data_IF_253564227197
#
_entry.id   IF_253564227197
#
_cell.length_a   1.000
_cell.length_b   1.000
_cell.length_c   1.000
_cell.angle_alpha   90.00
_cell.angle_beta   90.00
_cell.angle_gamma   90.00
#
_symmetry.space_group_name_H-M   'P 1'
#
loop_
_entity.id
_entity.type
_entity.pdbx_description
1 polymer ?
#
# COMPACT_ATOMS: atom_id res chain seq x y z
N UNK A 1 -11.95 23.28 16.52
CA UNK A 1 -10.84 23.03 15.45
C UNK A 1 -11.82 21.42 14.56
N UNK A 2 -12.27 22.37 13.62
CA UNK A 2 -13.31 20.72 12.96
C UNK A 2 -12.59 19.74 12.32
N UNK A 3 -12.34 18.23 12.44
CA UNK A 3 -11.56 17.25 12.22
C UNK A 3 -12.57 17.28 10.37
N UNK A 4 -12.32 17.55 9.23
CA UNK A 4 -13.19 17.18 8.04
C UNK A 4 -13.01 15.58 8.09
N UNK A 5 -13.67 14.99 8.37
CA UNK A 5 -14.22 13.16 8.06
C UNK A 5 -13.69 13.64 7.07
N UNK A 6 -12.87 13.16 6.00
CA UNK A 6 -12.80 12.32 4.74
C UNK A 6 -14.33 11.45 4.59
N UNK A 7 -14.75 12.39 3.68
CA UNK A 7 -16.47 11.46 2.84
C UNK A 7 -15.70 10.37 1.87
N UNK A 8 -15.26 8.65 2.49
CA UNK A 8 -15.50 7.84 1.84
C UNK A 8 -16.62 7.71 0.98
N UNK A 9 -15.99 8.44 -0.46
CA UNK A 9 -17.50 7.68 -1.83
C UNK A 9 -16.41 6.52 -2.13
N UNK A 10 -16.50 5.46 -1.20
CA UNK A 10 -16.11 4.13 -1.71
C UNK A 10 -17.16 3.85 -2.83
N UNK A 11 -17.45 3.87 -4.42
CA UNK A 11 -17.90 3.38 -5.23
C UNK A 11 -17.67 1.59 -4.93
N UNK A 12 -18.45 0.84 -4.64
CA UNK A 12 -18.47 -0.49 -4.49
C UNK A 12 -19.45 -0.71 -5.46
N UNK A 13 -18.94 -1.09 -6.60
CA UNK A 13 -19.82 -1.15 -7.38
C UNK A 13 -20.93 -2.46 -7.15
N UNK A 14 -22.02 -2.14 -7.65
CA UNK A 14 -23.05 -3.44 -6.86
C UNK A 14 -22.82 -4.54 -7.30
N UNK A 15 -22.58 -5.85 -6.35
CA UNK A 15 -22.92 -6.60 -5.58
C UNK A 15 -23.97 -7.44 -6.15
N UNK A 16 -24.15 -8.12 -7.10
CA UNK A 16 -24.52 -9.08 -7.99
C UNK A 16 -24.85 -10.31 -6.88
N UNK A 17 -25.19 -10.98 -6.21
CA UNK A 17 -25.26 -12.17 -5.57
C UNK A 17 -25.06 -13.22 -5.87
N UNK A 18 -23.52 -13.51 -5.40
CA UNK A 18 -23.41 -14.88 -5.78
C UNK A 18 -23.20 -15.66 -3.86
N UNK A 19 -23.79 -16.80 -3.54
CA UNK A 19 -23.73 -17.37 -2.70
C UNK A 19 -22.70 -18.49 -2.91
N UNK A 20 -21.43 -18.33 -2.43
CA UNK A 20 -20.54 -20.01 -2.45
C UNK A 20 -19.54 -19.63 -1.60
N UNK A 21 -19.16 -20.11 -0.37
CA UNK A 21 -18.41 -20.39 1.31
C UNK A 21 -17.17 -19.25 1.25
N UNK A 22 -17.06 -18.50 1.80
CA UNK A 22 -15.84 -18.68 2.91
C UNK A 22 -16.17 -18.45 4.09
N UNK A 23 -15.90 -19.54 4.98
CA UNK A 23 -16.10 -20.09 6.69
C UNK A 23 -15.85 -18.89 7.45
N UNK A 24 -15.75 -18.03 7.07
CA UNK A 24 -15.46 -17.24 8.40
C UNK A 24 -17.05 -16.22 8.65
N UNK A 25 -17.58 -16.81 9.46
CA UNK A 25 -18.97 -15.64 9.90
C UNK A 25 -18.58 -14.05 9.87
N UNK A 26 -17.83 -14.21 10.88
CA UNK A 26 -17.50 -12.30 10.74
C UNK A 26 -17.26 -11.72 9.37
N UNK A 27 -16.73 -12.09 8.67
CA UNK A 27 -16.77 -11.30 7.23
C UNK A 27 -18.52 -11.68 6.96
N UNK A 28 -19.18 -12.83 6.37
CA UNK A 28 -20.34 -13.04 6.34
C UNK A 28 -21.32 -11.92 7.08
N UNK A 29 -21.03 -11.47 8.14
CA UNK A 29 -21.80 -10.44 9.06
C UNK A 29 -21.42 -9.27 8.36
N UNK A 30 -20.24 -8.78 8.57
CA UNK A 30 -19.26 -7.11 7.72
C UNK A 30 -19.85 -7.28 6.14
N UNK A 31 -20.64 -7.89 5.48
CA UNK A 31 -20.53 -8.01 4.18
C UNK A 31 -21.77 -7.88 3.90
N UNK A 32 -22.67 -8.50 4.53
CA UNK A 32 -24.21 -8.22 4.87
C UNK A 32 -24.24 -6.41 5.25
N UNK A 33 -23.81 -6.27 6.27
CA UNK A 33 -23.82 -5.05 6.86
C UNK A 33 -23.76 -3.91 5.51
N UNK A 34 -22.05 -4.58 5.08
CA UNK A 34 -21.61 -3.49 4.35
C UNK A 34 -22.86 -3.46 3.39
N UNK A 35 -23.81 -4.31 2.71
CA UNK A 35 -24.55 -4.51 1.18
C UNK A 35 -25.95 -3.80 2.37
N UNK A 36 -26.30 -3.55 3.38
CA UNK A 36 -27.30 -2.89 3.83
C UNK A 36 -27.13 -1.44 3.87
N UNK A 37 -25.54 -1.14 4.54
CA UNK A 37 -25.73 0.06 4.19
C UNK A 37 -25.26 0.90 2.74
N UNK A 38 -24.78 0.26 2.15
CA UNK A 38 -24.88 0.30 0.42
C UNK A 38 -26.49 0.37 -0.42
N UNK A 39 -27.41 -0.25 0.01
CA UNK A 39 -28.70 -0.05 -0.21
C UNK A 39 -29.41 0.95 0.60
N UNK A 40 -29.24 1.28 1.47
CA UNK A 40 -29.83 2.88 1.73
C UNK A 40 -29.29 3.67 0.97
N UNK A 41 -27.58 4.22 1.12
CA UNK A 41 -26.86 5.14 0.26
C UNK A 41 -27.58 5.16 -1.43
N UNK A 42 -27.58 4.11 -2.18
CA UNK A 42 -28.49 4.51 -3.10
C UNK A 42 -29.77 4.68 -3.70
N UNK A 43 -30.08 4.52 -2.25
CA UNK A 43 -31.82 4.72 -2.38
C UNK A 43 -31.88 6.41 -2.05
N UNK A 44 -30.66 6.79 -1.33
CA UNK A 44 -30.69 8.02 -0.79
C UNK A 44 -29.73 9.12 -2.18
N UNK A 45 -29.47 8.12 -3.39
CA UNK A 45 -28.75 9.27 -4.13
C UNK A 45 -29.85 9.13 -5.27
N UNK A 46 -30.97 8.06 -5.27
CA UNK A 46 -31.88 8.21 -6.71
C UNK A 46 -33.06 9.38 -5.62
N UNK A 47 -33.17 9.71 -4.83
CA UNK A 47 -34.01 10.57 -4.19
C UNK A 47 -33.04 11.47 -4.62
N UNK A 48 -32.37 12.03 -4.42
CA UNK A 48 -30.71 13.03 -4.63
C UNK A 48 -30.79 13.90 -5.73
N UNK A 49 -31.48 12.88 -6.49
CA UNK A 49 -31.12 13.21 -8.32
C UNK A 49 -32.51 13.91 -8.87
N UNK A 50 -33.97 13.62 -7.81
CA UNK A 50 -34.66 14.07 -8.17
C UNK A 50 -35.35 15.81 -7.32
N UNK A 51 -34.77 16.12 -5.77
CA UNK A 51 -35.14 16.67 -5.00
C UNK A 51 -33.81 16.94 -3.85
N UNK A 52 -33.35 17.82 -3.46
CA UNK A 52 -32.12 18.42 -2.41
C UNK A 52 -32.47 16.79 -1.21
N UNK A 53 -31.00 16.94 -0.55
CA UNK A 53 -30.77 15.75 0.33
C UNK A 53 -31.96 16.39 1.84
N UNK A 54 -32.78 15.92 2.08
CA UNK A 54 -32.94 15.98 3.75
C UNK A 54 -31.96 15.17 4.93
N UNK A 55 -31.76 16.01 5.79
CA UNK A 55 -31.15 15.97 6.92
C UNK A 55 -31.45 14.21 7.44
N UNK A 56 -32.73 13.81 7.55
CA UNK A 56 -33.00 12.85 7.72
C UNK A 56 -32.77 11.56 6.87
N UNK A 57 -31.99 12.16 6.06
CA UNK A 57 -31.58 10.82 4.64
C UNK A 57 -30.25 11.13 4.84
N UNK A 58 -29.42 11.49 5.43
CA UNK A 58 -28.06 11.43 6.32
C UNK A 58 -28.03 10.72 7.40
N UNK A 59 -28.97 10.56 8.28
CA UNK A 59 -28.90 10.08 9.73
C UNK A 59 -29.59 8.82 9.20
N UNK A 60 -29.61 8.35 8.39
CA UNK A 60 -30.07 6.99 8.46
C UNK A 60 -29.09 6.29 7.89
N UNK A 61 -28.23 6.59 6.47
CA UNK A 61 -27.14 6.29 5.89
C UNK A 61 -26.05 6.31 7.12
N UNK A 62 -25.91 7.83 7.78
CA UNK A 62 -24.95 7.36 9.03
C UNK A 62 -25.02 6.15 9.96
N UNK A 63 -26.19 6.16 10.45
CA UNK A 63 -26.55 4.98 11.23
C UNK A 63 -26.47 3.19 10.55
N UNK A 64 -26.30 3.59 9.41
CA UNK A 64 -26.25 2.09 8.64
C UNK A 64 -24.48 1.89 8.32
N UNK A 65 -23.94 2.72 8.25
CA UNK A 65 -22.78 2.53 8.17
C UNK A 65 -21.50 2.79 9.86
N UNK A 66 -22.41 3.32 10.73
CA UNK A 66 -22.17 2.93 12.39
C UNK A 66 -22.31 1.71 13.02
N UNK A 67 -23.30 1.30 12.19
CA UNK A 67 -23.18 -0.40 12.85
C UNK A 67 -22.09 -0.96 12.04
N UNK A 68 -21.53 -0.73 10.86
CA UNK A 68 -20.69 -1.85 10.20
C UNK A 68 -19.40 -1.19 11.23
N UNK A 69 -19.74 0.10 11.52
CA UNK A 69 -17.95 -0.06 12.16
C UNK A 69 -18.25 -0.27 13.43
N UNK A 70 -19.20 -0.91 14.27
CA UNK A 70 -19.67 -1.08 15.65
C UNK A 70 -19.32 -2.28 15.46
N UNK A 71 -19.79 -3.55 14.56
CA UNK A 71 -19.15 -4.86 14.49
C UNK A 71 -17.44 -5.04 14.28
N UNK A 72 -17.34 -3.82 13.61
CA UNK A 72 -15.65 -4.27 13.04
C UNK A 72 -15.01 -3.95 14.49
N UNK A 73 -15.46 -3.04 15.26
CA UNK A 73 -15.00 -2.59 16.60
C UNK A 73 -15.20 -3.22 17.65
N UNK A 74 -15.92 -4.47 17.60
CA UNK A 74 -16.52 -5.61 18.13
C UNK A 74 -15.21 -6.60 18.10
N UNK A 75 -14.47 -6.81 17.01
CA UNK A 75 -13.90 -7.66 16.90
C UNK A 75 -12.25 -7.53 17.45
N UNK A 76 -11.86 -8.76 17.92
CA UNK A 76 -10.43 -9.03 17.92
C UNK A 76 -9.51 -8.63 17.29
N UNK A 77 -8.50 -8.04 17.26
CA UNK A 77 -7.40 -8.03 16.01
C UNK A 77 -7.32 -9.37 15.41
N UNK A 78 -6.90 -10.78 15.67
CA UNK A 78 -6.97 -11.77 15.03
C UNK A 78 -8.19 -11.74 14.23
N UNK A 79 -9.55 -11.70 14.86
CA UNK A 79 -10.54 -11.83 14.53
C UNK A 79 -10.79 -10.53 13.07
N UNK A 80 -10.05 -9.71 13.32
CA UNK A 80 -9.83 -8.76 11.85
C UNK A 80 -9.21 -9.00 11.01
N UNK A 81 -7.89 -9.80 11.51
CA UNK A 81 -7.24 -10.77 10.27
C UNK A 81 -7.73 -11.55 9.56
N UNK A 82 -8.47 -12.43 10.43
CA UNK A 82 -9.09 -13.41 9.91
C UNK A 82 -10.35 -13.52 8.96
N UNK A 83 -11.13 -12.03 9.38
CA UNK A 83 -11.89 -11.94 8.49
C UNK A 83 -11.80 -10.76 7.03
N UNK A 84 -10.35 -10.01 7.45
CA UNK A 84 -9.42 -9.39 6.06
C UNK A 84 -9.07 -10.44 5.42
N UNK A 85 -8.51 -11.62 5.69
CA UNK A 85 -7.84 -12.72 4.66
C UNK A 85 -9.20 -13.22 4.25
N UNK A 86 -10.42 -13.65 4.52
CA UNK A 86 -12.12 -14.20 4.21
C UNK A 86 -12.36 -13.21 3.51
N UNK A 87 -12.44 -12.12 3.34
CA UNK A 87 -12.72 -10.67 2.52
C UNK A 87 -11.93 -10.77 1.40
N UNK A 88 -10.59 -10.69 1.47
CA UNK A 88 -9.59 -10.84 0.06
C UNK A 88 -9.88 -12.40 -0.26
N UNK A 89 -10.28 -13.53 0.27
CA UNK A 89 -10.26 -14.78 -0.60
C UNK A 89 -11.74 -14.49 -1.17
N UNK A 90 -12.67 -13.74 -1.06
CA UNK A 90 -14.14 -14.01 -1.26
C UNK A 90 -13.92 -12.95 -2.78
N UNK A 91 -13.13 -12.45 -3.38
CA UNK A 91 -12.83 -11.96 -4.60
C UNK A 91 -12.90 -12.98 -5.74
N UNK A 92 -12.37 -13.73 -5.41
CA UNK A 92 -12.41 -15.13 -6.57
C UNK A 92 -14.09 -15.98 -7.16
N UNK A 93 -14.87 -15.86 -5.83
CA UNK A 93 -16.12 -16.19 -5.91
C UNK A 93 -17.22 -14.88 -6.34
N UNK A 94 -16.62 -13.62 -6.83
CA UNK A 94 -17.52 -12.36 -7.13
C UNK A 94 -17.50 -12.09 -8.84
N UNK A 95 -18.57 -13.50 -9.34
CA UNK A 95 -18.58 -13.28 -11.09
C UNK A 95 -18.52 -12.15 -12.03
N UNK A 96 -18.56 -10.78 -11.08
CA UNK A 96 -18.80 -9.64 -12.04
C UNK A 96 -17.48 -9.23 -12.06
N UNK A 97 -16.10 -10.03 -11.57
CA UNK A 97 -14.77 -9.52 -11.76
C UNK A 97 -14.37 -10.37 -12.29
N UNK A 98 -13.99 -9.85 -14.00
CA UNK A 98 -13.39 -11.05 -14.98
C UNK A 98 -12.20 -10.85 -14.92
N UNK A 99 -11.24 -9.70 -14.93
CA UNK A 99 -9.68 -9.21 -15.06
C UNK A 99 -9.43 -9.35 -13.40
N UNK A 100 -8.26 -10.00 -13.95
CA UNK A 100 -7.64 -10.59 -12.47
C UNK A 100 -6.99 -8.70 -11.66
N UNK A 101 -6.87 -7.60 -12.17
CA UNK A 101 -6.85 -6.59 -11.64
C UNK A 101 -7.66 -6.04 -10.81
N UNK A 102 -8.94 -6.36 -11.60
CA UNK A 102 -9.99 -6.05 -10.65
C UNK A 102 -10.17 -6.74 -9.34
N UNK A 103 -9.69 -8.13 -9.34
CA UNK A 103 -9.88 -8.81 -8.16
C UNK A 103 -8.83 -8.50 -7.32
N UNK A 104 -7.57 -8.22 -7.54
CA UNK A 104 -6.67 -7.27 -6.80
C UNK A 104 -6.97 -6.35 -5.99
N UNK A 105 -7.59 -5.23 -6.93
CA UNK A 105 -7.96 -4.00 -6.09
C UNK A 105 -9.25 -4.03 -5.29
N UNK A 106 -10.10 -4.81 -5.83
CA UNK A 106 -11.19 -5.66 -4.80
C UNK A 106 -10.46 -6.10 -3.58
N UNK A 107 -9.47 -6.73 -3.65
CA UNK A 107 -8.91 -7.24 -2.49
C UNK A 107 -8.66 -5.96 -1.72
N UNK A 108 -7.68 -5.57 -2.22
CA UNK A 108 -6.71 -4.37 -1.35
C UNK A 108 -8.04 -3.61 -0.78
N UNK A 109 -9.15 -3.06 -1.69
CA UNK A 109 -10.19 -2.18 -1.13
C UNK A 109 -10.72 -3.46 -0.04
N UNK A 110 -11.38 -4.38 0.31
CA UNK A 110 -11.75 -4.67 0.99
C UNK A 110 -11.31 -5.05 2.50
N UNK A 111 -9.95 -5.40 2.15
CA UNK A 111 -8.73 -5.64 3.43
C UNK A 111 -8.33 -4.24 4.06
N UNK A 112 -8.57 -3.60 3.07
CA UNK A 112 -8.10 -1.83 3.64
C UNK A 112 -9.53 -1.31 4.11
N UNK A 113 -10.63 -2.05 3.90
CA UNK A 113 -12.32 -1.30 4.61
C UNK A 113 -12.29 -2.01 6.14
N UNK A 114 -11.88 -3.44 6.02
CA UNK A 114 -11.70 -4.20 7.57
C UNK A 114 -10.44 -3.64 8.39
N UNK A 115 -9.51 -3.84 7.79
CA UNK A 115 -8.55 -3.54 8.85
C UNK A 115 -8.65 -1.94 8.87
N UNK A 116 -8.52 -0.64 8.45
CA UNK A 116 -9.43 0.20 8.45
C UNK A 116 -8.80 0.82 9.90
N UNK A 117 -9.75 -0.25 11.12
CA UNK A 117 -9.55 0.45 12.37
C UNK A 117 -8.69 -0.55 13.31
N UNK A 118 -7.90 -1.19 12.51
CA UNK A 118 -7.08 -1.87 13.20
C UNK A 118 -5.55 -0.95 14.27
N UNK A 119 -5.10 0.32 13.32
CA UNK A 119 -5.02 1.03 13.84
C UNK A 119 -5.19 1.78 15.11
N UNK A 120 -6.37 1.91 15.70
CA UNK A 120 -6.55 2.19 16.63
C UNK A 120 -7.45 1.27 18.08
N UNK A 121 -7.27 -0.10 17.40
CA UNK A 121 -6.90 -0.71 18.48
C UNK A 121 -6.01 -0.71 19.36
N UNK A 122 -4.67 0.23 18.83
CA UNK A 122 -3.86 -0.18 19.60
C UNK A 122 -2.58 -1.07 18.99
N UNK A 123 -2.35 -1.68 18.37
CA UNK A 123 -1.61 -2.73 18.08
C UNK A 123 -0.56 -2.70 18.86
N UNK A 124 0.19 -3.35 18.82
CA UNK A 124 1.87 -3.48 19.30
C UNK A 124 2.71 -3.79 17.80
N UNK A 125 4.19 -3.27 18.46
CA UNK A 125 4.82 -4.09 17.01
C UNK A 125 4.90 -5.43 17.08
N UNK A 126 5.16 -6.47 17.92
CA UNK A 126 4.35 -7.82 17.53
C UNK A 126 3.13 -8.22 16.84
N UNK A 127 2.50 -7.52 17.01
CA UNK A 127 0.89 -8.00 16.24
C UNK A 127 1.11 -7.24 14.74
N UNK A 128 2.37 -5.87 14.67
CA UNK A 128 2.61 -5.69 13.26
C UNK A 128 3.32 -7.06 12.14
N UNK A 129 4.42 -7.17 13.54
CA UNK A 129 4.98 -8.40 13.06
C UNK A 129 4.57 -9.59 12.32
N UNK A 130 3.55 -9.67 13.03
CA UNK A 130 2.71 -10.69 12.62
C UNK A 130 2.02 -10.91 11.06
N UNK A 131 1.51 -9.48 11.43
CA UNK A 131 0.91 -9.00 10.25
C UNK A 131 2.10 -9.22 8.83
N UNK A 132 3.50 -8.68 8.79
CA UNK A 132 4.25 -8.79 7.91
C UNK A 132 4.36 -10.33 7.73
N UNK A 133 4.79 -11.42 8.68
CA UNK A 133 4.78 -12.55 8.41
C UNK A 133 3.98 -13.47 7.31
N UNK A 134 2.61 -12.72 7.60
CA UNK A 134 1.65 -13.82 6.61
C UNK A 134 2.11 -12.99 5.35
N UNK A 135 2.41 -11.94 4.91
CA UNK A 135 2.83 -11.55 3.54
C UNK A 135 3.72 -13.01 3.11
N UNK A 136 4.67 -13.40 3.75
CA UNK A 136 5.66 -14.11 3.33
C UNK A 136 4.87 -15.56 3.20
N UNK A 137 4.19 -16.25 4.07
CA UNK A 137 3.53 -17.24 4.23
C UNK A 137 2.61 -17.98 2.96
N UNK A 138 3.50 -18.90 2.17
CA UNK A 138 2.71 -18.91 0.89
C UNK A 138 1.78 -20.45 1.00
N UNK A 139 1.49 -20.41 2.18
CA UNK A 139 0.21 -20.80 2.52
C UNK A 139 -1.06 -19.54 1.99
N UNK A 140 -0.90 -19.02 2.54
CA UNK A 140 -1.61 -17.42 2.78
C UNK A 140 -2.29 -17.14 1.11
N UNK A 141 -3.87 -16.50 0.89
CA UNK A 141 -4.50 -16.62 -0.20
C UNK A 141 -3.19 -15.02 -1.24
N UNK A 142 -3.14 -15.42 -2.48
CA UNK A 142 -2.38 -14.39 -2.99
C UNK A 142 -2.99 -13.08 -2.80
N UNK A 143 -4.27 -13.02 -3.22
CA UNK A 143 -4.99 -11.86 -2.74
C UNK A 143 -5.39 -11.31 -2.00
N UNK A 144 -5.03 -11.88 -0.57
CA UNK A 144 -4.40 -11.66 1.19
C UNK A 144 -2.97 -10.74 1.24
N UNK A 145 -2.08 -11.49 0.62
CA UNK A 145 -1.13 -10.87 0.44
C UNK A 145 -0.89 -9.80 0.20
N UNK A 146 -1.41 -9.77 -1.25
CA UNK A 146 -1.05 -8.08 -2.21
C UNK A 146 -1.99 -7.36 -1.72
N UNK A 147 -2.99 -7.60 -0.96
CA UNK A 147 -3.97 -6.67 -0.26
C UNK A 147 -2.94 -5.91 1.00
N UNK A 148 -2.24 -6.74 1.55
CA UNK A 148 -1.29 -6.66 3.17
C UNK A 148 0.09 -5.20 2.60
N UNK A 149 0.31 -5.77 1.28
CA UNK A 149 1.39 -5.20 1.00
C UNK A 149 0.86 -4.19 0.62
N UNK A 150 -0.32 -3.90 0.11
CA UNK A 150 -1.14 -2.22 -0.49
C UNK A 150 -1.23 -1.49 0.94
N UNK A 151 -2.29 -2.16 1.78
CA UNK A 151 -2.24 -1.55 3.39
C UNK A 151 -1.46 -0.99 3.96
N UNK A 152 -0.40 -1.98 4.17
CA UNK A 152 1.03 -1.86 5.20
C UNK A 152 1.79 0.02 3.62
N UNK A 153 1.64 -0.18 2.88
CA UNK A 153 2.13 1.07 1.91
C UNK A 153 1.08 2.13 2.18
N UNK A 154 -0.07 2.17 2.16
CA UNK A 154 -1.20 3.27 2.44
C UNK A 154 -1.09 3.69 3.48
N UNK A 155 -0.73 2.54 4.82
CA UNK A 155 -0.82 2.69 6.16
C UNK A 155 0.59 3.75 6.71
N UNK A 156 1.52 3.69 5.42
CA UNK A 156 3.12 3.98 5.90
C UNK A 156 3.05 5.87 4.97
N UNK A 157 2.46 5.68 3.80
CA UNK A 157 2.18 6.93 3.01
C UNK A 157 0.94 8.11 3.68
N UNK A 158 0.50 7.38 4.30
CA UNK A 158 -0.76 8.73 5.15
C UNK A 158 -0.29 8.77 6.27
N UNK A 159 1.45 8.18 6.87
CA UNK A 159 1.35 8.83 8.06
C UNK A 159 0.57 7.94 9.54
N UNK A 160 0.08 7.22 9.33
CA UNK A 160 -0.93 6.38 10.31
C UNK A 160 -0.17 5.46 11.18
N UNK A 161 1.18 5.40 11.07
CA UNK A 161 1.61 3.79 12.09
C UNK A 161 1.46 4.71 13.29
N UNK A 162 1.87 3.98 14.48
CA UNK A 162 1.97 4.31 15.75
C UNK A 162 3.58 5.02 15.83
N UNK A 163 3.70 6.02 16.10
CA UNK A 163 4.86 6.82 16.15
C UNK A 163 6.45 5.98 17.15
N UNK A 164 6.32 5.22 17.71
CA UNK A 164 7.02 4.53 18.69
C UNK A 164 7.37 3.28 18.14
N UNK A 165 6.93 2.65 17.09
CA UNK A 165 7.73 1.81 16.15
C UNK A 165 7.26 1.75 14.64
N UNK A 166 7.01 3.20 13.94
CA UNK A 166 6.79 3.15 12.58
C UNK A 166 8.10 2.80 11.64
N UNK A 167 9.42 3.28 12.47
CA UNK A 167 10.74 3.08 11.66
C UNK A 167 10.77 1.15 11.67
N UNK A 168 10.27 0.61 12.87
CA UNK A 168 10.74 -1.02 12.85
C UNK A 168 9.62 -1.78 11.28
N UNK A 169 8.27 -1.13 11.24
CA UNK A 169 7.13 -1.51 10.86
C UNK A 169 7.73 -1.42 8.90
N UNK A 170 8.17 0.08 8.79
CA UNK A 170 8.69 0.07 7.98
C UNK A 170 10.00 -0.49 7.30
N UNK A 171 10.70 -1.21 8.31
CA UNK A 171 11.92 -2.12 7.70
C UNK A 171 11.52 -2.97 7.39
N UNK A 172 10.65 -4.12 8.31
CA UNK A 172 9.94 -4.93 8.37
C UNK A 172 8.96 -5.15 6.84
N UNK A 173 8.41 -4.06 6.50
CA UNK A 173 7.82 -4.22 5.37
C UNK A 173 8.91 -4.16 3.72
N UNK A 174 9.65 -3.44 4.11
CA UNK A 174 10.87 -3.66 3.45
C UNK A 174 10.97 -4.92 2.72
N UNK A 175 11.89 -5.76 4.07
CA UNK A 175 12.29 -6.62 4.20
C UNK A 175 11.43 -7.53 3.93
N UNK A 176 10.11 -8.34 4.08
CA UNK A 176 8.83 -8.60 3.68
C UNK A 176 8.57 -8.59 2.23
N UNK A 177 8.40 -7.47 1.35
CA UNK A 177 8.84 -7.05 0.21
C UNK A 177 10.18 -7.87 -0.76
N UNK A 178 11.06 -7.62 -0.11
CA UNK A 178 12.72 -8.29 -0.74
C UNK A 178 12.20 -9.65 -0.80
N UNK A 179 11.73 -10.45 0.01
CA UNK A 179 11.65 -11.62 0.19
C UNK A 179 10.89 -11.68 -0.92
N UNK A 180 9.96 -11.60 -0.90
CA UNK A 180 8.46 -11.72 -1.91
C UNK A 180 9.34 -11.67 -3.12
N UNK A 181 10.57 -10.90 -3.92
CA UNK A 181 10.96 -10.68 -4.65
C UNK A 181 12.07 -11.07 -5.12
N UNK A 182 12.94 -11.85 -3.97
CA UNK A 182 13.73 -12.65 -4.03
C UNK A 182 13.22 -14.46 -4.15
N UNK A 183 11.83 -14.62 -4.11
CA UNK A 183 11.70 -15.72 -4.68
C UNK A 183 10.28 -16.00 -5.59
N UNK A 184 11.53 -16.36 -6.87
CA UNK A 184 10.48 -16.18 -8.39
C UNK A 184 9.46 -17.21 -8.52
N UNK A 185 9.00 -17.58 -7.68
CA UNK A 185 7.89 -19.11 -7.69
C UNK A 185 6.66 -18.03 -7.51
N UNK A 186 7.34 -16.64 -6.69
CA UNK A 186 5.76 -15.93 -6.23
C UNK A 186 4.99 -15.75 -7.61
N UNK A 187 3.60 -15.61 -7.56
CA UNK A 187 3.31 -14.82 -8.73
C UNK A 187 3.78 -13.61 -9.37
N UNK A 188 3.28 -13.28 -10.62
CA UNK A 188 3.42 -11.78 -10.94
C UNK A 188 2.90 -10.61 -10.27
N UNK A 189 1.69 -10.99 -10.23
CA UNK A 189 0.67 -9.58 -9.60
C UNK A 189 1.42 -9.58 -8.02
N UNK A 190 1.63 -10.79 -7.24
CA UNK A 190 2.39 -10.19 -5.60
C UNK A 190 3.97 -9.36 -6.07
N UNK A 191 4.76 -10.27 -6.91
CA UNK A 191 6.08 -9.63 -7.04
C UNK A 191 5.39 -7.67 -7.56
N UNK A 192 4.67 -7.66 -8.44
CA UNK A 192 3.85 -6.46 -8.72
C UNK A 192 3.50 -5.66 -7.25
N UNK A 193 2.77 -5.95 -6.61
CA UNK A 193 2.33 -5.38 -5.22
C UNK A 193 3.51 -5.23 -4.42
N UNK A 194 4.52 -6.36 -4.64
CA UNK A 194 5.70 -6.25 -3.13
C UNK A 194 6.52 -4.90 -4.01
N UNK A 195 6.92 -4.91 -5.52
CA UNK A 195 7.97 -3.73 -5.59
C UNK A 195 7.24 -2.48 -5.90
N UNK A 196 5.69 -2.37 -5.38
CA UNK A 196 5.04 -1.09 -5.36
C UNK A 196 5.41 -0.51 -4.12
N UNK A 197 5.62 -1.49 -3.00
CA UNK A 197 5.50 -1.27 -1.10
C UNK A 197 6.85 -1.09 -1.06
N UNK A 198 7.88 -1.87 -1.46
CA UNK A 198 9.67 -1.66 -1.54
C UNK A 198 10.19 -0.08 -1.71
N UNK A 199 9.36 -0.05 -2.97
CA UNK A 199 9.71 1.20 -3.49
C UNK A 199 9.01 2.60 -2.64
N UNK A 200 7.62 2.82 -2.65
CA UNK A 200 7.06 3.57 -1.86
C UNK A 200 7.26 3.88 -1.09
N UNK A 201 7.78 2.88 0.10
CA UNK A 201 8.14 2.99 1.52
C UNK A 201 9.45 3.63 1.64
N UNK A 202 10.30 3.19 0.97
CA UNK A 202 11.89 3.87 0.34
C UNK A 202 11.78 5.28 0.46
N UNK A 203 10.67 5.44 -0.82
CA UNK A 203 11.12 6.97 -1.14
C UNK A 203 10.04 7.57 -0.22
N UNK A 204 9.48 7.38 0.55
CA UNK A 204 8.35 8.01 1.84
C UNK A 204 9.46 8.33 2.99
N UNK A 205 10.44 7.46 2.98
CA UNK A 205 11.14 7.76 4.44
C UNK A 205 12.66 8.49 4.26
N UNK A 206 13.17 8.83 2.84
CA UNK A 206 13.99 9.00 2.45
C UNK A 206 13.94 10.65 2.36
N UNK A 207 11.94 10.91 2.11
CA UNK A 207 11.46 12.26 1.67
C UNK A 207 11.24 12.52 3.44
N UNK A 208 10.48 11.68 4.23
CA UNK A 208 10.31 12.57 5.32
C UNK A 208 11.34 12.75 6.19
N UNK A 209 12.61 11.84 6.12
CA UNK A 209 13.80 11.93 7.12
C UNK A 209 14.62 13.46 6.36
N UNK A 210 14.23 13.75 5.18
CA UNK A 210 14.83 14.98 4.61
C UNK A 210 14.27 16.47 5.03
N UNK A 211 12.61 15.91 5.12
CA UNK A 211 11.94 17.17 5.38
C UNK A 211 11.98 17.74 6.69
N UNK A 212 12.03 16.67 7.60
CA UNK A 212 12.63 16.64 9.15
C UNK A 212 13.81 17.07 9.30
N UNK A 213 14.15 16.97 8.93
CA UNK A 213 15.69 17.74 9.05
C UNK A 213 16.27 18.84 8.34
N UNK A 214 16.29 20.14 8.49
CA UNK A 214 16.93 21.30 8.31
C UNK A 214 18.03 21.67 7.20
N UNK A 215 18.77 20.65 7.54
CA UNK A 215 20.08 20.71 6.79
C UNK A 215 19.73 19.52 5.79
N UNK A 216 18.90 18.88 5.68
CA UNK A 216 18.84 18.17 4.66
C UNK A 216 17.41 18.61 3.57
N UNK A 217 16.28 19.29 4.09
CA UNK A 217 15.48 20.29 3.27
C UNK A 217 15.80 21.03 2.02
N UNK A 218 16.93 21.43 1.96
CA UNK A 218 17.57 22.05 1.13
C UNK A 218 18.19 20.94 -0.54
N UNK A 219 18.40 19.77 -0.30
CA UNK A 219 17.95 18.99 -1.00
C UNK A 219 17.14 18.00 -1.49
N UNK A 220 15.66 18.59 -1.08
CA UNK A 220 14.39 18.07 -1.77
C UNK A 220 13.65 19.19 -2.89
N UNK A 221 14.15 20.72 -2.90
CA UNK A 221 13.93 21.87 -3.85
C UNK A 221 14.91 22.03 -5.34
N UNK A 222 16.33 21.37 -4.61
CA UNK A 222 17.05 22.05 -6.18
C UNK A 222 17.63 20.87 -6.73
N UNK A 223 17.25 20.47 -7.88
CA UNK A 223 17.43 19.63 -8.70
C UNK A 223 18.74 18.78 -8.53
N UNK A 224 19.92 20.05 -8.99
CA UNK A 224 21.56 19.96 -8.62
C UNK A 224 22.10 19.08 -7.28
N UNK A 225 21.35 20.05 -5.99
CA UNK A 225 21.59 19.15 -4.94
C UNK A 225 21.18 17.60 -4.92
N UNK A 226 20.04 17.61 -5.08
CA UNK A 226 19.40 16.15 -5.29
C UNK A 226 20.61 14.68 -5.42
N UNK A 227 20.92 15.38 -6.58
CA UNK A 227 22.37 14.24 -6.81
C UNK A 227 23.61 13.83 -5.86
N UNK A 228 23.43 15.28 -5.19
CA UNK A 228 24.89 15.69 -4.09
C UNK A 228 24.30 15.56 -2.88
N UNK A 229 23.25 14.97 -2.46
CA UNK A 229 23.18 14.28 -1.15
C UNK A 229 23.91 13.40 -0.98
N UNK A 230 23.98 12.02 -1.22
CA UNK A 230 24.95 11.42 -0.76
C UNK A 230 26.66 11.50 -0.58
N UNK A 231 26.54 12.49 -1.84
CA UNK A 231 28.36 13.03 -1.72
C UNK A 231 28.74 13.05 -0.43
N UNK A 232 27.70 14.52 -0.31
CA UNK A 232 28.15 15.31 1.06
C UNK A 232 27.73 14.40 2.24
N UNK A 233 26.75 13.19 2.33
CA UNK A 233 26.81 12.40 3.64
C UNK A 233 27.84 11.76 3.99
N UNK A 234 28.59 11.23 2.86
CA UNK A 234 29.58 10.51 2.96
C UNK A 234 31.02 11.09 3.27
N UNK A 235 30.91 12.54 2.62
CA UNK A 235 32.11 13.31 2.69
C UNK A 235 32.22 13.82 4.24
N UNK A 236 31.06 14.04 4.84
CA UNK A 236 30.72 14.68 5.93
C UNK A 236 30.51 16.51 5.71
N UNK A 237 30.03 16.51 4.71
CA UNK A 237 29.78 17.67 4.29
C UNK A 237 28.53 18.51 5.03
N UNK A 238 27.85 17.66 5.55
CA UNK A 238 26.40 17.84 6.07
C UNK A 238 26.64 17.50 7.46
N UNK A 239 26.37 18.18 8.60
CA UNK A 239 26.38 17.86 9.74
C UNK A 239 24.52 17.26 10.16
N UNK A 240 24.46 16.24 10.64
CA UNK A 240 23.54 15.31 10.56
C UNK A 240 23.74 13.98 11.83
N UNK A 241 22.49 13.53 12.79
CA UNK A 241 23.47 12.77 13.39
C UNK A 241 23.64 11.56 12.59
N UNK A 242 24.64 10.41 13.03
CA UNK A 242 24.84 9.78 12.32
C UNK A 242 23.79 8.28 12.43
N UNK A 243 22.78 8.39 13.05
CA UNK A 243 21.29 7.74 13.19
C UNK A 243 20.70 8.35 11.53
N UNK A 244 20.42 9.00 11.53
CA UNK A 244 20.05 9.55 9.89
C UNK A 244 20.93 9.82 9.07
N UNK A 245 22.26 9.85 8.78
CA UNK A 245 23.06 9.44 7.93
C UNK A 245 23.01 7.99 7.52
N UNK A 246 22.73 6.60 8.59
CA UNK A 246 22.95 5.48 8.92
C UNK A 246 21.76 4.89 8.05
N UNK A 247 20.75 5.73 8.44
CA UNK A 247 19.00 5.20 7.58
C UNK A 247 19.30 5.64 6.18
N UNK A 248 19.92 7.15 5.83
CA UNK A 248 19.82 7.42 4.58
C UNK A 248 20.54 6.18 3.32
N UNK A 249 21.78 5.83 4.11
CA UNK A 249 22.39 5.19 3.14
C UNK A 249 22.24 3.95 3.26
N UNK A 250 21.47 3.24 4.01
CA UNK A 250 20.95 1.87 4.27
C UNK A 250 19.33 1.95 3.03
N UNK A 251 19.05 3.31 2.81
CA UNK A 251 17.42 3.30 1.56
C UNK A 251 18.48 3.36 0.59
N UNK A 252 19.70 4.23 0.52
CA UNK A 252 20.27 3.72 -0.93
C UNK A 252 20.64 2.62 -1.34
N UNK A 253 21.25 2.08 -0.45
CA UNK A 253 21.76 0.22 -0.54
C UNK A 253 20.26 -0.26 -1.59
N UNK A 254 18.95 0.04 -0.50
CA UNK A 254 18.15 -0.69 -1.13
C UNK A 254 17.27 -0.58 -2.26
N UNK A 255 18.08 1.15 -2.41
CA UNK A 255 17.41 1.61 -4.15
C UNK A 255 18.68 0.76 -5.27
N UNK A 256 19.95 0.68 -4.58
CA UNK A 256 20.92 0.54 -5.68
C UNK A 256 20.76 -1.62 -5.79
N UNK A 257 19.94 -2.44 -4.71
CA UNK A 257 19.44 -3.26 -4.72
C UNK A 257 17.95 -3.80 -5.91
N UNK A 258 17.46 -2.61 -5.74
CA UNK A 258 16.02 -2.57 -6.71
C UNK A 258 16.66 -2.39 -7.98
N UNK A 259 17.51 -1.71 -8.63
CA UNK A 259 18.09 -1.22 -9.72
C UNK A 259 18.59 -2.38 -10.55
N UNK A 260 19.70 -2.99 -9.46
CA UNK A 260 19.82 -4.43 -10.23
C UNK A 260 19.13 -5.27 -10.52
N UNK A 261 18.13 -5.69 -9.53
CA UNK A 261 16.95 -6.66 -9.61
C UNK A 261 15.96 -6.16 -11.08
N UNK A 262 15.99 -4.93 -10.93
CA UNK A 262 14.83 -4.53 -12.78
C UNK A 262 15.75 -5.03 -13.76
N UNK A 263 17.44 -4.62 -13.55
CA UNK A 263 18.06 -5.44 -14.90
C UNK A 263 18.16 -6.37 -14.98
N UNK A 264 18.10 -7.40 -13.75
CA UNK A 264 17.74 -8.67 -14.10
C UNK A 264 16.67 -8.78 -14.93
N UNK A 265 15.19 -8.32 -14.29
CA UNK A 265 14.35 -8.80 -15.27
C UNK A 265 13.86 -8.07 -16.28
N UNK A 266 14.80 -6.83 -16.62
CA UNK A 266 14.80 -6.64 -17.87
C UNK A 266 15.30 -7.02 -19.03
N UNK A 267 16.49 -8.05 -18.54
CA UNK A 267 17.54 -8.93 -19.42
C UNK A 267 16.41 -10.28 -19.95
N UNK A 268 15.86 -10.86 -18.96
CA UNK A 268 14.30 -11.57 -19.22
C UNK A 268 13.84 -11.12 -20.17
N UNK A 269 13.46 -10.23 -21.26
CA UNK A 269 12.05 -9.71 -21.75
C UNK A 269 10.95 -9.92 -21.03
N UNK A 270 10.70 -9.68 -19.92
CA UNK A 270 9.48 -9.07 -18.97
C UNK A 270 8.25 -9.40 -19.76
N UNK A 271 7.18 -9.48 -19.00
CA UNK A 271 5.71 -8.84 -20.22
C UNK A 271 5.46 -7.75 -19.67
N UNK A 272 4.95 -6.80 -20.80
CA UNK A 272 4.73 -5.28 -20.75
C UNK A 272 4.42 -4.71 -19.66
N UNK A 273 3.82 -5.33 -18.61
CA UNK A 273 2.94 -4.90 -17.49
C UNK A 273 4.03 -4.50 -16.57
N UNK A 274 5.27 -5.20 -16.53
CA UNK A 274 6.22 -5.60 -15.60
C UNK A 274 7.30 -4.44 -16.29
N UNK A 275 7.37 -4.34 -17.22
CA UNK A 275 8.27 -3.19 -18.17
C UNK A 275 7.48 -1.89 -17.91
N UNK A 276 6.42 -1.63 -17.68
CA UNK A 276 5.19 -0.42 -17.12
C UNK A 276 6.08 -0.13 -15.73
N UNK A 277 5.62 -1.20 -14.99
CA UNK A 277 5.70 -1.12 -13.72
C UNK A 277 6.97 -1.15 -13.16
N UNK A 278 8.40 -1.09 -14.46
CA UNK A 278 9.66 -0.77 -13.89
C UNK A 278 9.69 0.68 -14.78
N UNK A 279 8.93 1.74 -15.40
CA UNK A 279 9.34 2.22 -15.82
C UNK A 279 8.87 3.59 -15.03
N UNK A 280 7.46 2.82 -14.62
CA UNK A 280 6.99 3.89 -13.68
C UNK A 280 7.52 4.32 -12.28
N UNK A 281 8.76 2.82 -11.86
CA UNK A 281 9.25 3.35 -10.68
C UNK A 281 10.49 3.80 -11.06
N UNK A 282 11.20 3.67 -12.21
CA UNK A 282 12.47 4.63 -12.43
C UNK A 282 12.07 6.10 -12.30
N UNK A 283 10.80 6.28 -12.79
CA UNK A 283 10.41 7.85 -12.86
C UNK A 283 10.17 8.44 -11.29
N UNK A 284 9.71 7.52 -10.27
CA UNK A 284 9.30 7.96 -8.40
C UNK A 284 10.86 8.18 -8.34
N UNK A 285 11.63 7.37 -8.53
CA UNK A 285 13.41 7.39 -7.78
C UNK A 285 14.15 8.81 -8.71
N UNK A 286 13.47 9.40 -9.84
CA UNK A 286 14.15 10.00 -10.67
C UNK A 286 14.05 11.32 -9.92
N UNK A 287 12.57 11.72 -9.12
CA UNK A 287 12.62 12.57 -8.54
C UNK A 287 12.65 12.89 -7.34
N UNK A 288 13.67 12.11 -6.92
CA UNK A 288 13.76 12.53 -5.10
C UNK A 288 15.37 12.15 -4.80
N UNK A 289 15.93 12.56 -3.91
CA UNK A 289 17.39 12.46 -3.40
C UNK A 289 17.86 10.63 -3.66
N UNK A 290 18.53 10.72 -4.56
CA UNK A 290 19.33 9.16 -4.33
C UNK A 290 21.04 9.40 -4.85
N UNK A 291 21.77 8.40 -4.71
CA UNK A 291 23.05 8.59 -5.55
C UNK A 291 23.06 8.58 -6.94
N UNK A 292 24.60 9.13 -6.88
CA UNK A 292 24.81 9.44 -8.01
C UNK A 292 24.66 8.08 -9.41
N UNK A 293 25.29 6.77 -8.69
CA UNK A 293 25.60 5.61 -9.18
C UNK A 293 24.54 5.26 -9.34
N UNK A 294 23.37 5.45 -8.30
CA UNK A 294 22.19 4.89 -8.47
C UNK A 294 21.03 5.44 -9.59
N UNK A 295 21.28 6.78 -9.25
CA UNK A 295 20.74 7.67 -10.98
C UNK A 295 21.08 7.55 -12.10
N UNK A 296 22.03 7.68 -12.14
CA UNK A 296 22.72 6.76 -13.65
C UNK A 296 22.20 5.45 -13.84
N UNK A 297 22.10 4.82 -12.83
CA UNK A 297 21.40 3.46 -13.50
C UNK A 297 20.41 3.53 -13.54
N UNK A 298 19.53 4.08 -12.74
CA UNK A 298 17.79 4.15 -12.97
C UNK A 298 17.44 5.03 -14.50
N UNK A 299 18.61 6.27 -15.10
CA UNK A 299 18.34 6.12 -16.22
C UNK A 299 19.13 5.62 -17.55
N UNK A 300 19.79 4.32 -17.25
CA UNK A 300 20.22 3.88 -18.05
C UNK A 300 18.83 2.52 -18.36
N UNK A 301 18.31 1.89 -17.10
CA UNK A 301 17.33 1.12 -17.24
C UNK A 301 16.02 1.92 -17.90
N UNK A 302 15.69 3.24 -17.72
CA UNK A 302 14.07 4.07 -18.09
C UNK A 302 14.85 4.09 -19.97
N UNK A 303 15.97 3.98 -20.47
CA UNK A 303 15.93 4.27 -21.78
C UNK A 303 15.56 2.72 -22.20
N UNK A 304 16.27 1.43 -21.54
CA UNK A 304 16.12 0.17 -21.81
C UNK A 304 14.59 -0.22 -21.76
N UNK A 305 13.76 0.03 -21.22
CA UNK A 305 12.34 0.17 -20.92
C UNK A 305 11.56 0.91 -22.27
N UNK A 306 12.11 1.94 -23.02
CA UNK A 306 12.15 2.69 -23.80
C UNK A 306 12.30 2.00 -25.08
N UNK A 307 12.96 1.87 -25.40
CA UNK A 307 13.48 0.85 -26.28
C UNK A 307 12.44 -0.19 -27.31
N UNK A 308 12.32 -0.14 -28.32
CA UNK A 308 11.27 -0.89 -29.28
C UNK A 308 12.24 -1.76 -29.08
N UNK A 309 12.19 -3.51 -29.14
CA UNK A 309 12.53 -4.59 -29.32
C UNK A 309 12.46 -4.27 -30.68
N UNK A 310 13.62 -3.72 -31.80
CA UNK A 310 13.74 -4.25 -33.15
C UNK A 310 14.03 -6.01 -33.07
#
# INVERSE_FOLDING_TARGET
MQILKPFLLFCISFISVSSANSTNKNWEITRSLIKEANAVDSKLLDKAAGKGRSDSAKLESRRAWEKVKAHLDSLSLDELVETAAAAAEYVVHRTELTDEREREAAAASDVGFVLSIYPSKNPTAADFDSLVQRIKNSQESVYFRIALLAWFRDLIMQERLPANHAEHIMNSVILASRDVLCNHQNPEALRLAAHHAYIDVIIHDILSVCQKNDALRPYLSNSGKKSELFKHLVNGDIIISDEVKMRLLDRNKNISWLLNNFSQELKNSPPERVKSMINLMLRKLNNIPIGETEYQEAERLRAATTKKVE
#
